data_IF_514430741577
#
_entry.id   IF_514430741577
#
_cell.length_a   1.000
_cell.length_b   1.000
_cell.length_c   1.000
_cell.angle_alpha   90.00
_cell.angle_beta   90.00
_cell.angle_gamma   90.00
#
_symmetry.space_group_name_H-M   'P 1'
#
loop_
_entity.id
_entity.type
_entity.pdbx_description
1 polymer ?
#
# COMPACT_ATOMS: atom_id res chain seq x y z
N UNK A 1 66.49 39.54 -5.46
CA UNK A 1 65.66 38.41 -6.90
C UNK A 1 66.69 37.05 -6.00
N UNK A 2 65.92 36.31 -5.96
CA UNK A 2 64.25 36.34 -5.60
C UNK A 2 63.75 36.64 -4.31
N UNK A 3 62.78 36.57 -3.32
CA UNK A 3 61.90 35.29 -3.41
C UNK A 3 60.38 36.18 -2.62
N UNK A 4 58.99 35.76 -2.96
CA UNK A 4 58.12 35.96 -1.88
C UNK A 4 57.60 34.50 -2.10
N UNK A 5 57.40 33.80 -0.81
CA UNK A 5 56.12 32.65 -0.91
C UNK A 5 54.58 33.75 -0.98
N UNK A 6 53.88 32.99 -1.67
CA UNK A 6 52.55 33.42 -2.02
C UNK A 6 51.80 33.21 -0.70
N UNK A 7 50.63 34.10 -0.15
CA UNK A 7 49.99 33.59 0.78
C UNK A 7 48.84 32.16 0.91
N UNK A 8 48.84 31.21 2.12
CA UNK A 8 48.00 29.89 1.96
C UNK A 8 46.26 29.88 1.39
N UNK A 9 45.75 30.38 0.38
CA UNK A 9 44.44 30.90 -0.24
C UNK A 9 43.83 29.44 0.23
N UNK A 10 42.81 29.61 1.32
CA UNK A 10 42.25 28.54 1.34
C UNK A 10 41.20 29.23 0.64
N UNK A 11 40.23 27.74 -0.16
CA UNK A 11 39.47 28.48 -1.42
C UNK A 11 38.20 29.48 -0.58
N UNK A 12 38.00 30.18 -1.69
CA UNK A 12 36.74 31.37 -1.07
C UNK A 12 35.55 30.53 -1.10
N UNK A 13 34.49 30.87 0.18
CA UNK A 13 33.49 29.74 0.51
C UNK A 13 32.52 29.58 -0.75
N UNK A 14 32.39 30.53 -1.15
CA UNK A 14 31.81 31.01 -2.83
C UNK A 14 31.94 30.11 -3.69
N UNK A 15 32.84 29.29 -3.64
CA UNK A 15 33.10 28.16 -4.23
C UNK A 15 32.57 26.74 -3.68
N UNK A 16 32.85 26.68 -2.70
CA UNK A 16 32.43 25.77 -1.76
C UNK A 16 30.55 25.81 -1.30
N UNK A 17 29.70 26.79 -1.87
CA UNK A 17 28.43 26.88 -1.77
C UNK A 17 28.31 26.58 -3.20
N UNK A 18 28.71 26.71 -4.35
CA UNK A 18 28.95 26.86 -5.57
C UNK A 18 28.38 25.31 -6.35
N UNK A 19 29.41 24.60 -5.47
CA UNK A 19 28.96 23.26 -5.30
C UNK A 19 28.28 22.29 -4.59
N UNK A 20 27.75 22.72 -3.49
CA UNK A 20 26.90 22.10 -2.21
C UNK A 20 25.72 22.72 -2.78
N UNK A 21 25.49 23.83 -3.90
CA UNK A 21 24.01 23.74 -4.27
C UNK A 21 23.25 22.96 -5.34
N UNK A 22 24.21 22.55 -6.60
CA UNK A 22 22.88 21.67 -7.24
C UNK A 22 23.46 20.70 -6.74
N UNK A 23 24.42 19.51 -6.01
CA UNK A 23 23.86 18.70 -5.30
C UNK A 23 23.49 18.50 -4.64
N UNK A 24 22.67 19.64 -3.70
CA UNK A 24 21.38 19.51 -2.49
C UNK A 24 20.08 19.57 -3.56
N UNK A 25 20.14 20.39 -4.80
CA UNK A 25 18.87 20.61 -5.67
C UNK A 25 18.99 18.57 -6.46
N UNK A 26 19.70 17.85 -6.57
CA UNK A 26 19.56 16.94 -6.98
C UNK A 26 19.04 15.71 -6.13
N UNK A 27 19.55 16.19 -5.40
CA UNK A 27 18.92 15.06 -3.86
C UNK A 27 17.74 15.16 -3.49
N UNK A 28 17.08 16.72 -3.74
CA UNK A 28 15.45 17.14 -3.37
C UNK A 28 15.12 16.87 -4.33
N UNK A 29 14.95 16.65 -5.79
CA UNK A 29 13.94 16.10 -7.02
C UNK A 29 14.53 14.88 -7.05
N UNK A 30 15.64 13.65 -6.30
CA UNK A 30 15.57 12.49 -6.04
C UNK A 30 14.29 11.94 -4.99
N UNK A 31 14.58 12.74 -3.92
CA UNK A 31 13.37 12.38 -3.06
C UNK A 31 11.99 12.99 -3.18
N UNK A 32 11.60 14.07 -3.89
CA UNK A 32 10.18 14.47 -4.96
C UNK A 32 10.09 13.40 -5.68
N UNK A 33 11.16 13.18 -6.34
CA UNK A 33 10.84 11.87 -7.58
C UNK A 33 10.24 10.88 -6.94
N UNK A 34 10.93 10.41 -5.77
CA UNK A 34 10.61 9.04 -5.19
C UNK A 34 9.28 9.03 -4.07
N UNK A 35 8.65 10.02 -3.67
CA UNK A 35 7.19 10.41 -2.73
C UNK A 35 6.57 10.09 -4.10
N UNK A 36 6.75 10.48 -4.89
CA UNK A 36 5.65 11.32 -6.37
C UNK A 36 5.53 9.46 -6.54
N UNK A 37 6.82 8.46 -6.98
CA UNK A 37 6.40 7.46 -7.44
C UNK A 37 5.33 6.25 -6.31
N UNK A 38 5.80 6.49 -4.65
CA UNK A 38 5.02 6.35 -3.94
C UNK A 38 3.30 6.18 -3.85
N UNK A 39 3.07 7.66 -3.64
CA UNK A 39 1.71 8.30 -3.95
C UNK A 39 1.09 7.72 -5.16
N UNK A 40 1.96 7.25 -6.67
CA UNK A 40 1.20 6.83 -7.54
C UNK A 40 0.60 5.65 -7.49
N UNK A 41 1.56 4.75 -6.67
CA UNK A 41 1.31 3.10 -6.02
C UNK A 41 -0.08 3.06 -5.47
N UNK A 42 -0.18 4.38 -4.31
CA UNK A 42 -1.32 4.02 -3.63
C UNK A 42 -2.51 4.88 -4.22
N UNK A 43 -2.10 5.95 -5.12
CA UNK A 43 -3.33 6.21 -5.92
C UNK A 43 -4.03 4.89 -6.86
N UNK A 44 -3.37 4.89 -7.50
CA UNK A 44 -3.30 3.64 -8.58
C UNK A 44 -4.02 2.39 -8.20
N UNK A 45 -3.89 1.84 -7.08
CA UNK A 45 -4.47 0.65 -6.30
C UNK A 45 -5.48 0.90 -5.38
N UNK A 46 -5.48 2.04 -4.95
CA UNK A 46 -7.12 2.51 -4.05
C UNK A 46 -7.88 2.57 -5.19
N UNK A 47 -7.74 3.20 -6.86
CA UNK A 47 -8.51 3.50 -7.56
C UNK A 47 -9.01 2.46 -8.11
N UNK A 48 -8.15 1.41 -8.47
CA UNK A 48 -8.45 -0.43 -8.83
C UNK A 48 -9.57 -0.83 -7.95
N UNK A 49 -9.13 -0.58 -6.86
CA UNK A 49 -10.33 -1.46 -5.87
C UNK A 49 -11.79 -0.63 -5.89
N UNK A 50 -11.25 0.75 -5.81
CA UNK A 50 -12.96 0.97 -5.87
C UNK A 50 -13.69 1.29 -7.44
N UNK A 51 -13.05 0.75 -8.14
CA UNK A 51 -13.52 0.19 -9.77
C UNK A 51 -13.69 -0.93 -9.63
N UNK A 52 -13.48 -1.75 -8.88
CA UNK A 52 -14.03 -3.48 -8.24
C UNK A 52 -15.09 -2.98 -7.48
N UNK A 53 -14.97 -2.26 -6.54
CA UNK A 53 -16.75 -2.05 -5.80
C UNK A 53 -17.39 -1.49 -7.26
N UNK A 54 -17.76 -0.57 -7.04
CA UNK A 54 -18.33 -0.01 -8.46
C UNK A 54 -19.36 -0.46 -9.14
N UNK A 55 -18.35 -1.27 -9.91
CA UNK A 55 -19.09 -2.23 -10.87
C UNK A 55 -19.83 -2.94 -9.85
N UNK A 56 -19.76 -3.82 -9.37
CA UNK A 56 -20.32 -4.82 -7.68
C UNK A 56 -21.73 -4.34 -7.88
N UNK A 57 -21.97 -2.82 -7.71
CA UNK A 57 -23.29 -1.95 -7.19
C UNK A 57 -23.86 -1.55 -8.58
N UNK A 58 -23.37 -1.84 -9.68
CA UNK A 58 -24.34 -1.93 -10.82
C UNK A 58 -24.39 -3.41 -10.78
N UNK A 59 -23.62 -4.36 -10.76
CA UNK A 59 -24.02 -5.59 -10.93
C UNK A 59 -25.07 -6.39 -9.71
N UNK A 60 -25.03 -5.69 -8.83
CA UNK A 60 -26.24 -6.12 -7.82
C UNK A 60 -27.43 -5.60 -7.63
N UNK A 61 -27.65 -4.46 -8.34
CA UNK A 61 -29.22 -3.69 -8.02
C UNK A 61 -30.21 -4.50 -9.15
N UNK A 62 -29.33 -5.43 -10.29
CA UNK A 62 -29.96 -6.43 -11.48
C UNK A 62 -30.77 -7.63 -10.73
N UNK A 63 -30.30 -7.79 -9.91
CA UNK A 63 -31.13 -9.26 -9.71
C UNK A 63 -30.85 -9.84 -8.01
N UNK A 64 -31.75 -10.34 -7.29
CA UNK A 64 -31.76 -10.89 -6.10
C UNK A 64 -31.24 -12.20 -6.26
N UNK A 65 -30.26 -12.24 -6.13
CA UNK A 65 -28.87 -13.42 -6.19
C UNK A 65 -28.76 -14.11 -5.17
N UNK A 66 -29.09 -15.55 -4.79
CA UNK A 66 -28.62 -16.01 -3.75
C UNK A 66 -27.14 -16.42 -3.32
N UNK A 67 -27.28 -16.08 -1.92
CA UNK A 67 -25.77 -16.04 -1.14
C UNK A 67 -24.97 -17.57 -1.51
N UNK A 68 -24.20 -17.44 -2.12
CA UNK A 68 -22.75 -18.67 -1.99
C UNK A 68 -22.58 -18.61 -0.26
N UNK A 69 -22.64 -19.87 -0.18
CA UNK A 69 -21.69 -20.03 1.60
C UNK A 69 -20.40 -20.82 1.10
N UNK A 70 -19.54 -20.53 2.11
CA UNK A 70 -18.20 -21.19 2.42
C UNK A 70 -17.77 -21.32 3.66
N UNK A 71 -17.07 -21.86 3.62
CA UNK A 71 -16.42 -22.70 4.96
C UNK A 71 -14.92 -21.87 5.46
N UNK A 72 -14.49 -21.98 6.10
CA UNK A 72 -13.55 -21.01 6.32
C UNK A 72 -12.12 -21.86 5.99
N UNK A 73 -12.01 -23.37 5.27
CA UNK A 73 -11.02 -24.03 4.82
C UNK A 73 -10.95 -23.49 3.55
N UNK A 74 -12.33 -23.40 2.57
CA UNK A 74 -12.41 -22.95 1.16
C UNK A 74 -12.27 -21.77 1.02
N UNK A 75 -12.37 -21.22 2.08
CA UNK A 75 -12.12 -19.06 1.95
C UNK A 75 -10.84 -19.36 1.86
N UNK A 76 -10.34 -19.76 2.49
CA UNK A 76 -8.37 -19.79 2.97
C UNK A 76 -7.79 -20.46 1.22
N UNK A 77 -8.61 -21.46 0.76
CA UNK A 77 -8.06 -21.70 -0.35
C UNK A 77 -8.55 -20.94 -1.69
N UNK A 78 -9.44 -20.63 -1.77
CA UNK A 78 -10.00 -19.45 -2.54
C UNK A 78 -8.99 -18.46 -2.54
N UNK A 79 -9.31 -17.08 -1.28
CA UNK A 79 -8.63 -16.30 -1.16
C UNK A 79 -7.82 -16.00 0.08
N UNK A 80 -6.38 -16.78 -0.17
CA UNK A 80 -5.13 -17.19 0.77
C UNK A 80 -4.72 -15.27 1.59
N UNK A 81 -5.10 -14.71 0.20
CA UNK A 81 -4.00 -13.57 0.71
C UNK A 81 -5.27 -12.17 0.99
N UNK A 82 -6.56 -12.32 0.59
CA UNK A 82 -7.03 -11.29 0.94
C UNK A 82 -8.48 -12.07 2.34
N UNK A 83 -8.72 -13.10 2.52
CA UNK A 83 -9.38 -13.52 3.62
C UNK A 83 -8.91 -14.38 4.29
N UNK A 84 -8.05 -15.65 3.77
CA UNK A 84 -7.02 -16.31 4.46
C UNK A 84 -5.86 -15.90 5.21
N UNK A 85 -5.53 -15.01 4.71
CA UNK A 85 -4.43 -14.04 5.96
C UNK A 85 -5.41 -13.88 6.74
N UNK A 86 -6.71 -13.02 7.01
CA UNK A 86 -7.30 -12.32 7.89
C UNK A 86 -7.94 -13.55 8.95
N UNK A 87 -8.60 -14.51 8.36
CA UNK A 87 -8.77 -15.55 9.10
C UNK A 87 -7.64 -15.91 10.34
N UNK A 88 -6.25 -16.41 9.22
CA UNK A 88 -5.21 -17.23 10.22
C UNK A 88 -4.96 -16.10 11.71
N UNK A 89 -4.67 -14.57 11.18
CA UNK A 89 -4.49 -13.49 11.83
C UNK A 89 -5.45 -13.04 13.19
N UNK A 90 -6.63 -13.59 13.24
CA UNK A 90 -7.15 -13.60 13.93
C UNK A 90 -7.59 -15.13 14.80
N UNK A 91 -7.19 -15.88 14.44
CA UNK A 91 -7.52 -17.53 15.07
C UNK A 91 -8.36 -18.14 14.70
N UNK A 92 -8.88 -17.97 13.21
CA UNK A 92 -9.94 -18.82 13.12
C UNK A 92 -9.35 -19.90 12.39
N UNK A 93 -10.00 -21.02 12.57
CA UNK A 93 -9.42 -22.52 12.14
C UNK A 93 -10.03 -22.47 10.98
N UNK A 94 -8.47 -22.53 9.60
CA UNK A 94 -8.33 -23.19 8.45
C UNK A 94 -7.55 -24.50 7.79
N UNK A 95 -7.76 -25.16 8.99
CA UNK A 95 -6.55 -26.23 8.47
C UNK A 95 -7.41 -27.47 8.49
N UNK A 96 -7.95 -27.97 9.93
CA UNK A 96 -8.37 -29.17 10.72
C UNK A 96 -9.57 -29.23 10.98
N UNK A 97 -10.47 -30.35 10.63
CA UNK A 97 -12.41 -30.33 11.11
C UNK A 97 -13.11 -28.90 10.25
N UNK A 98 -12.50 -28.14 9.75
CA UNK A 98 -13.15 -26.73 9.28
C UNK A 98 -14.36 -27.03 9.08
N UNK A 99 -15.75 -26.26 9.05
CA UNK A 99 -16.60 -26.70 9.22
C UNK A 99 -17.65 -27.63 10.51
N UNK A 100 -17.27 -27.03 11.50
CA UNK A 100 -18.61 -26.97 12.71
C UNK A 100 -19.85 -25.97 12.04
N UNK A 101 -20.63 -26.03 12.98
CA UNK A 101 -22.42 -25.69 12.34
C UNK A 101 -21.89 -24.08 12.28
N UNK A 102 -21.14 -23.54 12.86
CA UNK A 102 -20.67 -21.80 13.21
C UNK A 102 -19.80 -21.55 12.02
N UNK A 103 -18.84 -22.22 11.07
CA UNK A 103 -17.92 -22.10 10.24
C UNK A 103 -17.73 -21.88 9.36
N UNK A 104 -18.81 -21.11 8.64
CA UNK A 104 -19.53 -20.57 7.62
C UNK A 104 -19.43 -18.91 7.26
N UNK A 105 -19.51 -18.61 5.88
CA UNK A 105 -19.90 -17.34 5.48
C UNK A 105 -20.43 -17.05 4.29
N UNK A 106 -22.13 -16.87 4.09
CA UNK A 106 -22.85 -16.35 2.93
C UNK A 106 -22.58 -15.45 2.31
N UNK A 107 -22.01 -15.26 1.16
CA UNK A 107 -21.19 -14.30 0.16
C UNK A 107 -22.66 -13.61 -1.18
N UNK A 108 -23.31 -12.33 -0.99
CA UNK A 108 -24.19 -12.52 -2.30
C UNK A 108 -23.57 -12.09 -3.27
N UNK A 109 -21.72 -11.92 -3.47
CA UNK A 109 -21.33 -11.65 -4.82
C UNK A 109 -19.83 -12.05 -4.42
N UNK A 110 -18.96 -12.77 -5.37
CA UNK A 110 -17.74 -12.88 -5.08
C UNK A 110 -16.46 -12.25 -6.00
N UNK A 111 -17.32 -11.13 -6.85
CA UNK A 111 -16.56 -10.63 -8.03
C UNK A 111 -15.79 -9.42 -7.80
N UNK A 112 -16.25 -9.15 -6.61
CA UNK A 112 -14.98 -7.93 -5.49
C UNK A 112 -13.74 -9.05 -5.04
N UNK A 113 -13.77 -10.01 -4.41
CA UNK A 113 -12.62 -10.84 -4.06
C UNK A 113 -12.09 -11.44 -4.75
N UNK A 114 -12.51 -12.23 -5.79
CA UNK A 114 -11.67 -12.20 -7.31
C UNK A 114 -11.42 -11.54 -7.91
N UNK A 115 -11.77 -10.23 -7.84
CA UNK A 115 -10.75 -8.99 -8.71
C UNK A 115 -9.99 -8.79 -7.54
N UNK A 116 -9.93 -9.05 -6.39
CA UNK A 116 -8.94 -7.86 -5.42
C UNK A 116 -8.23 -9.13 -5.22
N UNK A 117 -8.07 -10.39 -5.16
CA UNK A 117 -7.14 -11.04 -4.57
C UNK A 117 -6.35 -11.49 -5.92
N UNK A 118 -6.44 -11.60 -6.94
CA UNK A 118 -5.67 -11.13 -8.53
C UNK A 118 -4.67 -10.15 -8.58
N UNK A 119 -5.21 -8.64 -7.83
CA UNK A 119 -4.85 -7.59 -7.98
C UNK A 119 -3.78 -8.09 -6.93
N UNK A 120 -4.42 -8.59 -5.52
CA UNK A 120 -2.81 -8.74 -4.32
C UNK A 120 -2.09 -9.73 -5.02
N UNK A 121 -2.00 -10.44 -5.94
CA UNK A 121 -1.38 -11.57 -6.24
C UNK A 121 -0.88 -11.15 -7.34
N UNK A 122 -0.80 -9.65 -8.26
CA UNK A 122 0.27 -9.51 -9.54
C UNK A 122 0.67 -8.07 -8.28
N UNK A 123 0.57 -7.78 -7.13
CA UNK A 123 1.20 -6.33 -6.97
C UNK A 123 2.72 -6.97 -5.84
N UNK A 124 3.63 -5.94 -6.54
CA UNK A 124 4.44 -6.08 -5.87
C UNK A 124 4.99 -6.03 -4.22
N UNK A 125 5.95 -7.06 -3.55
CA UNK A 125 5.98 -6.99 -2.67
C UNK A 125 6.50 -5.29 -1.22
N UNK A 126 6.89 -4.83 -2.16
CA UNK A 126 7.56 -3.42 -1.74
C UNK A 126 6.59 -1.89 -1.79
N UNK A 127 5.61 -2.62 -3.12
CA UNK A 127 4.41 -1.93 -3.61
C UNK A 127 3.10 -2.30 -2.82
N UNK A 128 2.83 -3.59 -2.13
CA UNK A 128 2.15 -4.05 -0.76
C UNK A 128 2.18 -3.49 0.54
N UNK A 129 3.80 -3.78 0.81
CA UNK A 129 4.14 -2.87 1.56
C UNK A 129 4.34 -1.63 2.10
N UNK A 130 3.94 -0.55 0.95
CA UNK A 130 4.16 0.64 0.77
C UNK A 130 2.37 1.00 0.94
N UNK A 131 1.70 -0.14 0.62
CA UNK A 131 0.07 0.37 0.76
C UNK A 131 -0.55 -0.22 2.09
N UNK A 132 0.14 -1.51 2.86
CA UNK A 132 -0.12 -1.82 3.91
C UNK A 132 0.06 -0.09 5.31
N UNK A 133 1.49 0.05 4.97
CA UNK A 133 2.24 1.30 5.68
C UNK A 133 0.77 2.33 5.44
N UNK A 134 0.59 3.04 3.87
CA UNK A 134 -0.25 3.59 4.20
C UNK A 134 -1.60 3.56 4.74
N UNK A 135 -2.61 2.47 4.39
CA UNK A 135 -3.66 2.32 4.99
C UNK A 135 -3.60 2.15 6.56
N UNK A 136 -2.79 2.10 7.17
CA UNK A 136 -2.56 1.55 9.04
C UNK A 136 -2.30 3.19 8.98
N UNK A 137 -1.49 4.19 8.57
CA UNK A 137 -1.53 5.31 9.35
C UNK A 137 -2.43 6.36 9.07
N UNK A 138 -3.28 6.16 7.27
CA UNK A 138 -4.58 6.85 7.14
C UNK A 138 -5.30 6.71 8.64
N UNK A 139 -5.79 5.34 8.40
CA UNK A 139 -6.67 4.82 9.52
C UNK A 139 -6.52 4.99 10.50
N UNK A 140 -5.83 5.62 10.94
CA UNK A 140 -4.91 5.41 12.78
C UNK A 140 -4.88 7.05 12.37
N UNK A 141 -4.85 7.98 11.67
CA UNK A 141 -4.16 9.68 11.46
C UNK A 141 -5.11 10.54 12.77
N UNK A 142 -5.99 10.82 12.83
CA UNK A 142 -6.56 11.29 13.95
C UNK A 142 -6.22 10.82 15.20
N UNK A 143 -5.72 9.40 15.70
CA UNK A 143 -5.26 9.14 16.86
C UNK A 143 -3.18 9.53 16.99
N UNK A 144 -2.81 9.73 15.64
CA UNK A 144 -1.22 10.01 15.84
C UNK A 144 -0.93 11.20 16.41
N UNK A 145 0.31 11.51 16.29
CA UNK A 145 1.02 13.21 16.60
C UNK A 145 0.30 14.22 15.24
N UNK A 146 0.15 15.16 16.07
CA UNK A 146 -0.31 16.52 15.27
C UNK A 146 -0.41 16.22 13.50
N UNK A 147 1.15 16.07 13.07
CA UNK A 147 1.52 15.75 11.77
C UNK A 147 0.90 15.39 10.82
N UNK A 148 0.54 14.08 11.11
CA UNK A 148 -0.42 12.95 10.54
C UNK A 148 -1.79 13.17 10.32
N UNK A 149 -2.11 14.08 11.74
CA UNK A 149 -3.79 14.27 11.45
C UNK A 149 -4.66 15.64 10.66
N UNK A 150 -3.55 16.05 9.57
CA UNK A 150 -3.49 16.45 8.02
C UNK A 150 -3.44 15.68 7.29
N UNK A 151 -3.70 14.07 7.41
CA UNK A 151 -3.38 13.15 6.12
C UNK A 151 -4.53 12.14 5.67
#
# INVERSE_FOLDING_TARGET
>A
MPSREPPNSSPPATATIALHHPFFLEFVERRLRQVHCVVLVIIRFEQTLAGFALRKLEETEAEASPYTVFNYCELDQKYPLLIGSWLKANGFNVRDQCGGSNDWVGFHDLTYFDKAEVLLKNTTLDDLRTIVEYKLIHASSKYLTPEFRTA
#
